data_IF_558668667930
#
_entry.id   IF_558668667930
#
_cell.length_a   1.000
_cell.length_b   1.000
_cell.length_c   1.000
_cell.angle_alpha   90.00
_cell.angle_beta   90.00
_cell.angle_gamma   90.00
#
_symmetry.space_group_name_H-M   'P 1'
#
loop_
_entity.id
_entity.type
_entity.pdbx_description
1 polymer ?
#
# COMPACT_ATOMS: atom_id res chain seq x y z
N UNK A 1 -7.64 -14.26 -7.01
CA UNK A 1 -6.25 -13.65 -6.94
C UNK A 1 -6.36 -13.04 -8.00
N UNK A 2 -6.19 -13.53 -9.05
CA UNK A 2 -5.98 -13.11 -10.33
C UNK A 2 -6.64 -12.00 -11.19
N UNK A 3 -8.09 -11.96 -10.98
CA UNK A 3 -9.12 -10.84 -10.67
C UNK A 3 -9.20 -9.69 -9.85
N UNK A 4 -8.14 -9.44 -9.11
CA UNK A 4 -8.27 -8.39 -7.87
C UNK A 4 -7.18 -7.24 -8.00
N UNK A 5 -8.11 -6.25 -7.94
CA UNK A 5 -7.41 -5.01 -8.58
C UNK A 5 -5.96 -4.92 -7.52
N UNK A 6 -5.74 -4.61 -6.36
CA UNK A 6 -4.51 -4.26 -5.43
C UNK A 6 -3.72 -5.20 -6.17
N UNK A 7 -3.79 -6.95 -5.94
CA UNK A 7 -2.70 -7.55 -6.81
C UNK A 7 -1.82 -6.91 -8.14
N UNK A 8 -3.22 -7.34 -9.21
CA UNK A 8 -2.63 -6.44 -10.28
C UNK A 8 -1.71 -5.27 -10.38
N UNK A 9 -2.42 -4.00 -9.68
CA UNK A 9 -1.63 -2.74 -9.56
C UNK A 9 -0.53 -2.75 -9.00
N UNK A 10 -0.10 -3.61 -7.95
CA UNK A 10 1.03 -3.75 -6.91
C UNK A 10 2.60 -4.34 -7.93
N UNK A 11 1.67 -5.16 -8.35
CA UNK A 11 2.56 -5.73 -9.62
C UNK A 11 3.07 -4.82 -10.44
N UNK A 12 2.83 -3.51 -10.69
CA UNK A 12 3.30 -2.57 -11.88
C UNK A 12 3.72 -1.55 -11.28
N UNK A 13 3.96 -1.20 -9.74
CA UNK A 13 4.43 -0.54 -9.34
C UNK A 13 5.68 -0.97 -8.64
N UNK A 14 7.09 -0.04 -8.49
CA UNK A 14 8.78 -0.26 -8.45
C UNK A 14 8.63 -0.54 -6.56
N UNK A 15 7.15 -0.72 -6.23
CA UNK A 15 7.65 -1.22 -4.52
C UNK A 15 7.26 -2.29 -4.16
N UNK A 16 7.60 -2.82 -2.81
CA UNK A 16 7.88 -4.15 -2.24
C UNK A 16 6.89 -4.85 -1.91
N UNK A 17 5.25 -4.22 -1.92
CA UNK A 17 3.61 -4.85 -1.73
C UNK A 17 3.56 -6.50 -2.77
N UNK A 18 4.75 -6.17 -3.82
CA UNK A 18 3.98 -7.41 -5.06
C UNK A 18 5.08 -8.93 -4.40
N UNK A 19 6.18 -8.75 -3.34
CA UNK A 19 7.01 -9.25 -2.77
C UNK A 19 6.30 -9.97 -1.72
N UNK A 20 5.59 -8.81 -0.83
CA UNK A 20 4.88 -9.15 -0.05
C UNK A 20 4.14 -10.55 -0.33
N UNK A 21 3.11 -9.97 -1.51
CA UNK A 21 2.07 -11.24 -1.65
C UNK A 21 2.73 -12.51 -2.22
N UNK A 22 3.94 -12.33 -2.82
CA UNK A 22 5.04 -13.28 -3.66
C UNK A 22 5.24 -14.44 -2.36
N UNK A 23 6.05 -13.37 -1.34
CA UNK A 23 6.55 -13.86 0.18
C UNK A 23 5.61 -15.10 1.12
N UNK A 24 4.28 -14.06 1.02
CA UNK A 24 3.20 -14.32 1.68
C UNK A 24 2.91 -16.35 0.87
N UNK A 25 2.89 -15.78 -0.28
CA UNK A 25 2.31 -17.13 -1.14
C UNK A 25 3.30 -18.59 -0.78
N UNK A 26 4.47 -18.05 -1.05
CA UNK A 26 5.69 -19.37 -0.98
C UNK A 26 5.46 -19.90 0.59
N UNK A 27 5.81 -18.49 1.60
CA UNK A 27 5.25 -19.60 2.66
C UNK A 27 3.99 -20.37 3.13
N UNK A 28 2.86 -20.08 2.72
CA UNK A 28 1.99 -20.93 2.58
C UNK A 28 1.91 -21.96 2.26
N UNK A 29 2.33 -22.02 0.47
CA UNK A 29 2.30 -23.06 -0.19
C UNK A 29 3.10 -24.17 0.21
N UNK A 30 4.47 -23.95 0.40
CA UNK A 30 5.64 -24.61 1.34
C UNK A 30 5.42 -25.54 2.88
N UNK A 31 4.32 -24.28 3.82
CA UNK A 31 3.99 -24.70 4.95
C UNK A 31 2.29 -25.63 5.04
N UNK A 32 1.66 -25.04 3.87
CA UNK A 32 0.43 -25.96 3.79
C UNK A 32 1.05 -27.49 3.49
N UNK A 33 2.37 -27.62 2.17
CA UNK A 33 2.42 -28.95 2.41
C UNK A 33 3.50 -29.61 3.23
N UNK A 34 4.53 -28.74 3.92
CA UNK A 34 4.92 -29.46 5.32
C UNK A 34 3.84 -29.90 6.43
N UNK A 35 2.42 -29.72 6.44
CA UNK A 35 1.56 -30.00 7.32
C UNK A 35 0.83 -31.68 6.92
N UNK A 36 1.49 -31.97 5.84
CA UNK A 36 1.09 -33.15 5.30
C UNK A 36 0.97 -33.74 5.96
N UNK A 37 0.11 -35.50 6.27
CA UNK A 37 0.42 -36.74 6.88
C UNK A 37 1.32 -37.09 6.18
N UNK A 38 1.34 -37.07 5.30
CA UNK A 38 3.04 -38.11 4.28
C UNK A 38 3.65 -36.90 4.68
N UNK A 39 4.28 -35.57 5.07
CA UNK A 39 5.35 -34.59 4.88
C UNK A 39 6.04 -34.93 5.01
N UNK A 40 7.23 -34.27 4.07
CA UNK A 40 8.35 -34.92 4.50
C UNK A 40 9.51 -33.82 4.75
N UNK A 41 10.29 -33.75 5.27
CA UNK A 41 11.37 -32.48 5.17
C UNK A 41 11.61 -31.55 4.09
N UNK A 42 11.76 -32.06 3.60
CA UNK A 42 11.74 -31.36 2.00
C UNK A 42 11.25 -30.02 1.93
N UNK A 43 10.32 -29.74 2.24
CA UNK A 43 9.48 -28.40 2.47
C UNK A 43 10.11 -27.54 3.26
N UNK A 44 10.52 -27.97 4.34
CA UNK A 44 10.61 -27.28 5.49
C UNK A 44 12.10 -26.84 5.54
N UNK A 45 13.45 -27.98 4.89
CA UNK A 45 14.36 -27.08 4.48
C UNK A 45 14.43 -25.98 3.51
N UNK A 46 13.87 -26.81 1.90
CA UNK A 46 13.37 -25.25 1.09
C UNK A 46 12.66 -23.88 2.23
N UNK A 47 11.89 -24.38 2.74
CA UNK A 47 11.66 -23.25 3.40
C UNK A 47 12.44 -22.57 4.49
N UNK A 48 13.43 -22.76 5.21
CA UNK A 48 14.77 -22.74 5.53
C UNK A 48 15.70 -21.71 4.69
N UNK A 49 16.09 -22.11 3.87
CA UNK A 49 17.18 -22.08 2.42
C UNK A 49 16.14 -20.71 1.83
N UNK A 50 14.81 -20.69 1.75
CA UNK A 50 14.56 -19.21 1.02
C UNK A 50 14.26 -18.13 1.69
N UNK A 51 13.65 -18.46 3.39
CA UNK A 51 13.71 -17.54 4.25
C UNK A 51 14.78 -16.57 4.53
N UNK A 52 15.92 -16.19 4.40
CA UNK A 52 16.71 -15.05 4.09
C UNK A 52 16.22 -14.30 3.20
N UNK A 53 16.41 -14.74 1.70
CA UNK A 53 16.06 -14.03 0.53
C UNK A 53 14.25 -13.63 0.55
N UNK A 54 13.46 -14.09 1.21
CA UNK A 54 12.12 -13.62 0.79
C UNK A 54 11.56 -13.05 2.54
N UNK A 55 12.74 -12.96 3.41
CA UNK A 55 12.49 -12.10 4.56
C UNK A 55 13.05 -10.56 3.88
N UNK A 56 14.39 -10.34 2.94
CA UNK A 56 15.31 -9.55 2.27
C UNK A 56 14.37 -8.54 1.21
N UNK A 57 13.20 -9.48 0.89
CA UNK A 57 12.59 -8.60 -0.44
C UNK A 57 11.26 -8.00 0.66
N UNK A 58 10.53 -8.78 1.29
CA UNK A 58 9.45 -8.53 1.98
C UNK A 58 9.58 -8.50 3.59
N UNK A 59 9.89 -7.23 4.61
CA UNK A 59 9.63 -7.60 5.52
C UNK A 59 8.30 -7.99 6.10
N UNK A 60 7.59 -7.46 5.59
CA UNK A 60 5.71 -8.24 6.71
C UNK A 60 5.70 -9.74 6.44
N UNK A 61 6.51 -10.09 5.36
CA UNK A 61 6.55 -11.98 5.05
C UNK A 61 7.18 -12.21 6.24
N UNK A 62 8.02 -11.89 7.42
CA UNK A 62 7.88 -12.31 9.33
C UNK A 62 6.48 -12.76 9.48
N UNK A 63 5.84 -11.91 9.35
CA UNK A 63 4.09 -12.64 9.78
C UNK A 63 4.15 -14.38 9.37
N UNK A 64 3.83 -14.33 7.86
CA UNK A 64 3.76 -15.48 7.35
C UNK A 64 4.50 -16.53 7.95
N UNK A 65 6.14 -16.52 7.76
CA UNK A 65 7.35 -17.31 8.63
C UNK A 65 7.08 -17.66 9.56
N UNK A 66 6.09 -17.06 10.77
CA UNK A 66 6.32 -17.21 11.92
C UNK A 66 4.97 -17.87 12.06
N UNK A 67 3.88 -17.71 10.96
CA UNK A 67 2.65 -18.35 11.34
C UNK A 67 3.14 -20.09 10.69
N UNK A 68 4.14 -20.54 9.65
CA UNK A 68 4.63 -21.49 9.22
C UNK A 68 5.43 -22.08 10.50
N UNK A 69 5.93 -21.56 11.31
CA UNK A 69 6.92 -22.08 12.58
C UNK A 69 5.86 -22.45 13.53
N UNK A 70 4.54 -21.48 13.78
CA UNK A 70 3.70 -22.02 15.11
C UNK A 70 3.06 -23.22 14.29
N UNK A 71 2.47 -23.61 12.86
CA UNK A 71 1.58 -24.45 12.56
C UNK A 71 2.70 -25.67 13.01
N UNK A 72 3.55 -25.94 11.96
CA UNK A 72 4.56 -26.56 12.27
C UNK A 72 4.85 -27.39 14.16
N UNK A 73 5.21 -26.37 14.74
CA UNK A 73 5.04 -27.02 16.02
C UNK A 73 3.82 -27.32 16.61
N UNK A 74 2.93 -26.46 16.72
CA UNK A 74 1.11 -27.49 16.85
C UNK A 74 1.22 -28.56 15.95
N UNK A 75 1.52 -28.71 14.72
CA UNK A 75 1.22 -30.09 14.11
C UNK A 75 2.30 -31.18 14.65
N UNK A 76 3.55 -31.00 14.91
CA UNK A 76 4.43 -31.89 15.69
C UNK A 76 4.18 -32.40 16.82
N UNK A 77 3.18 -31.74 18.07
CA UNK A 77 3.45 -31.96 19.12
C UNK A 77 1.58 -32.68 18.87
N UNK A 78 0.89 -32.18 17.91
CA UNK A 78 -0.25 -32.44 18.16
C UNK A 78 -0.32 -34.10 17.11
N UNK A 79 0.56 -34.55 16.16
CA UNK A 79 0.19 -35.62 15.81
C UNK A 79 2.31 -36.65 15.91
N UNK A 80 2.30 -35.80 17.20
CA UNK A 80 3.82 -36.67 17.82
C UNK A 80 5.12 -36.91 16.68
N UNK A 81 4.88 -35.93 15.21
CA UNK A 81 6.26 -35.39 14.21
C UNK A 81 7.07 -35.31 14.53
N UNK A 82 7.91 -35.80 15.62
CA UNK A 82 8.97 -35.78 16.70
C UNK A 82 10.61 -35.84 15.13
N UNK A 83 10.16 -36.51 14.08
CA UNK A 83 11.22 -36.71 13.09
C UNK A 83 11.34 -35.09 12.17
N UNK A 84 10.33 -34.16 12.50
CA UNK A 84 10.27 -32.98 11.93
C UNK A 84 10.76 -31.76 12.83
N UNK A 85 10.97 -32.20 14.06
CA UNK A 85 11.97 -31.32 14.74
C UNK A 85 13.26 -30.79 14.33
N UNK A 86 14.09 -31.27 13.92
CA UNK A 86 15.57 -30.80 13.50
C UNK A 86 15.41 -29.85 12.18
N UNK A 87 14.74 -30.33 11.73
CA UNK A 87 14.47 -29.26 10.07
C UNK A 87 13.34 -28.08 10.56
N UNK A 88 12.77 -28.36 11.98
CA UNK A 88 11.45 -26.96 11.67
C UNK A 88 13.02 -25.81 12.72
N UNK A 89 13.64 -26.30 13.70
CA UNK A 89 15.10 -25.41 14.34
C UNK A 89 15.93 -25.13 13.58
N UNK A 90 15.68 -25.74 12.35
CA UNK A 90 16.38 -25.12 11.22
C UNK A 90 15.75 -23.99 10.63
N UNK A 91 14.78 -24.22 10.34
CA UNK A 91 13.43 -23.10 9.96
C UNK A 91 13.39 -21.75 10.48
N UNK A 92 12.98 -22.07 12.08
CA UNK A 92 13.16 -21.31 13.17
C UNK A 92 14.37 -20.07 13.09
N UNK A 93 15.64 -21.00 13.25
CA UNK A 93 16.92 -20.27 13.41
C UNK A 93 17.10 -19.08 12.11
N UNK A 94 17.03 -20.12 10.56
CA UNK A 94 17.10 -19.21 9.16
C UNK A 94 15.97 -17.82 9.56
N UNK A 95 14.62 -18.62 10.04
CA UNK A 95 14.07 -16.95 9.89
C UNK A 95 13.90 -15.59 10.93
N UNK A 96 14.62 -15.98 12.22
CA UNK A 96 15.06 -15.11 13.23
C UNK A 96 16.52 -14.57 12.44
N UNK A 97 17.36 -15.16 12.64
CA UNK A 97 18.89 -14.83 12.19
C UNK A 97 18.48 -13.80 11.04
N UNK A 98 17.40 -14.46 10.35
CA UNK A 98 17.99 -13.34 8.67
C UNK A 98 16.39 -11.80 8.97
N UNK A 99 15.70 -12.53 9.78
CA UNK A 99 14.34 -11.11 10.54
C UNK A 99 15.53 -10.40 11.67
N UNK A 100 16.34 -10.62 12.21
CA UNK A 100 17.14 -9.67 13.11
C UNK A 100 18.40 -9.33 12.03
N UNK A 101 19.13 -9.90 10.94
CA UNK A 101 20.15 -9.29 10.27
C UNK A 101 19.22 -8.04 9.88
N UNK A 102 18.28 -8.37 9.44
CA UNK A 102 17.34 -7.08 8.26
C UNK A 102 17.08 -5.91 9.16
N UNK A 103 16.16 -6.64 10.14
CA UNK A 103 15.98 -5.23 11.14
C UNK A 103 17.17 -4.32 11.55
N UNK A 104 18.49 -5.26 12.17
CA UNK A 104 19.31 -4.52 12.53
C UNK A 104 20.22 -3.72 11.51
N UNK A 105 20.59 -3.94 10.37
CA UNK A 105 20.87 -3.24 8.98
C UNK A 105 20.13 -1.64 8.35
N UNK A 106 19.09 -2.79 7.85
CA UNK A 106 18.30 -1.72 7.34
C UNK A 106 16.79 -1.26 8.29
N UNK A 107 16.32 -1.85 9.04
CA UNK A 107 15.05 -1.31 10.22
C UNK A 107 15.62 -0.46 11.05
N UNK A 108 16.65 -0.78 11.64
CA UNK A 108 16.90 0.39 12.51
C UNK A 108 17.10 1.91 11.87
N UNK A 109 17.63 1.46 10.93
CA UNK A 109 18.08 3.07 10.54
C UNK A 109 16.46 4.14 10.04
N UNK A 110 15.99 2.90 8.77
CA UNK A 110 14.30 3.47 8.55
C UNK A 110 13.42 4.36 9.19
N UNK A 111 13.47 2.82 10.80
CA UNK A 111 12.04 3.15 11.90
C UNK A 111 12.99 4.74 12.74
N UNK A 112 13.97 4.90 12.81
CA UNK A 112 14.18 6.18 13.84
C UNK A 112 14.28 7.41 12.86
N UNK A 113 14.31 7.36 11.28
CA UNK A 113 14.28 8.70 10.66
C UNK A 113 12.63 8.72 10.35
N UNK A 114 12.00 7.48 10.39
CA UNK A 114 10.76 7.91 9.51
C UNK A 114 9.50 7.67 10.40
N UNK A 115 9.87 7.14 11.33
CA UNK A 115 8.73 6.17 12.54
C UNK A 115 7.51 7.89 12.84
N UNK A 116 7.95 9.03 13.30
CA UNK A 116 6.77 10.00 13.62
C UNK A 116 6.23 10.45 12.24
N UNK A 117 6.75 10.48 10.81
CA UNK A 117 6.03 11.40 9.56
C UNK A 117 4.59 9.63 9.59
N UNK A 118 5.38 8.19 9.92
CA UNK A 118 4.86 7.63 9.40
C UNK A 118 3.55 7.24 10.28
N UNK A 119 3.89 7.34 11.77
CA UNK A 119 2.69 6.84 12.62
C UNK A 119 1.39 7.57 12.74
N UNK A 120 2.20 9.16 12.23
CA UNK A 120 0.94 10.51 11.79
C UNK A 120 0.29 10.03 10.72
N UNK A 121 0.82 9.47 9.56
CA UNK A 121 0.02 8.70 8.38
C UNK A 121 -0.69 7.55 8.77
N UNK A 122 -0.70 6.72 9.50
CA UNK A 122 -1.20 5.43 10.15
C UNK A 122 -2.00 5.48 10.73
N UNK A 123 -2.03 7.16 11.91
CA UNK A 123 -2.76 6.74 12.81
C UNK A 123 -4.06 6.11 13.28
N UNK A 124 -5.11 6.27 11.98
CA UNK A 124 -6.52 6.01 11.48
C UNK A 124 -6.59 4.04 11.41
N UNK A 125 -5.03 3.57 11.08
CA UNK A 125 -4.96 2.48 10.94
C UNK A 125 -4.18 1.33 12.27
N UNK A 126 -4.25 1.96 13.16
CA UNK A 126 -3.89 1.32 14.41
C UNK A 126 -4.87 1.09 15.15
N UNK A 127 -4.87 0.11 16.36
CA UNK A 127 -6.02 -0.10 17.53
C UNK A 127 -6.38 1.12 17.93
N UNK A 128 -8.05 1.18 18.39
CA UNK A 128 -8.08 2.20 19.37
C UNK A 128 -7.57 2.42 20.65
N UNK A 129 -7.20 3.15 21.67
CA UNK A 129 -6.90 3.06 23.06
C UNK A 129 -7.98 2.62 23.58
N UNK A 130 -9.10 2.84 23.30
CA UNK A 130 -10.39 1.98 24.25
C UNK A 130 -10.65 0.79 23.69
N UNK A 131 -10.68 -0.27 24.32
CA UNK A 131 -10.65 -1.64 23.84
C UNK A 131 -12.17 -1.53 23.88
N UNK A 132 -13.05 -1.16 24.05
CA UNK A 132 -14.33 -1.01 23.86
C UNK A 132 -14.69 -0.64 22.34
N UNK A 133 -14.19 0.12 21.79
CA UNK A 133 -13.90 0.40 20.27
C UNK A 133 -13.55 -0.52 19.33
N UNK A 134 -12.88 -1.64 20.34
CA UNK A 134 -11.87 -2.63 19.13
C UNK A 134 -12.55 -3.52 18.17
N UNK A 135 -13.83 -3.92 19.15
CA UNK A 135 -15.14 -5.21 17.99
C UNK A 135 -15.26 -4.36 16.92
N UNK A 136 -15.82 -2.81 16.81
CA UNK A 136 -16.46 -2.35 15.77
C UNK A 136 -15.32 -1.47 15.16
N UNK A 137 -14.16 -1.62 15.53
CA UNK A 137 -12.36 -1.20 14.69
C UNK A 137 -12.46 -2.32 13.76
N UNK A 138 -12.26 -3.52 14.57
CA UNK A 138 -12.19 -4.83 13.76
C UNK A 138 -13.20 -5.16 12.64
N UNK A 139 -14.51 -4.85 12.93
CA UNK A 139 -15.55 -5.15 12.45
C UNK A 139 -15.36 -3.99 10.77
N UNK A 140 -14.97 -2.65 11.01
CA UNK A 140 -14.52 -1.59 10.09
C UNK A 140 -13.29 -2.24 9.39
N UNK A 141 -12.65 -2.66 10.24
CA UNK A 141 -11.18 -2.91 8.72
C UNK A 141 -11.30 -3.78 8.12
N UNK A 142 -11.91 -5.26 8.91
CA UNK A 142 -12.10 -6.22 8.04
C UNK A 142 -12.85 -6.34 6.68
N UNK A 143 -13.65 -5.27 7.19
CA UNK A 143 -14.96 -4.92 5.89
C UNK A 143 -15.09 -4.48 5.30
N UNK A 144 -13.47 -3.24 5.63
CA UNK A 144 -12.60 -2.02 4.92
C UNK A 144 -11.83 -2.70 3.73
N UNK A 145 -10.73 -1.82 3.41
CA UNK A 145 -9.95 -2.13 2.44
C UNK A 145 -9.07 -3.35 2.73
N UNK A 146 -9.17 -3.91 4.29
CA UNK A 146 -8.04 -4.44 3.96
C UNK A 146 -8.60 -6.36 3.90
N UNK A 147 -9.37 -6.10 3.22
CA UNK A 147 -10.39 -7.79 2.35
C UNK A 147 -10.84 -6.89 1.14
N UNK A 148 -10.57 -5.90 0.94
CA UNK A 148 -10.85 -5.64 -1.04
C UNK A 148 -10.83 -6.39 -1.94
N UNK A 149 -11.14 -8.00 -1.79
CA UNK A 149 -10.66 -9.00 -2.77
C UNK A 149 -11.96 -9.76 -3.06
N UNK A 150 -12.37 -9.83 -4.43
CA UNK A 150 -11.17 -9.49 -5.78
C UNK A 150 -11.76 -8.03 -5.98
N UNK A 151 -12.78 -7.01 -5.27
CA UNK A 151 -13.67 -5.97 -5.15
C UNK A 151 -13.71 -5.62 -4.11
N UNK A 152 -13.69 -4.85 -3.49
CA UNK A 152 -13.95 -3.93 -2.09
C UNK A 152 -13.54 -2.39 -2.07
N UNK A 153 -13.58 -2.04 -0.89
CA UNK A 153 -13.24 -0.82 -0.60
C UNK A 153 -13.31 -0.25 1.15
N UNK A 154 -13.54 1.01 1.27
CA UNK A 154 -14.18 1.73 2.31
C UNK A 154 -15.17 1.52 2.99
N UNK A 155 -16.03 1.52 4.09
CA UNK A 155 -17.03 2.02 4.83
C UNK A 155 -18.27 0.63 4.59
N UNK A 156 -17.14 -0.67 4.68
CA UNK A 156 -18.20 -1.86 4.39
C UNK A 156 -18.01 -2.50 3.02
N UNK A 157 -17.63 -2.23 2.23
CA UNK A 157 -17.51 -2.37 0.73
C UNK A 157 -16.80 -4.06 0.43
N UNK A 158 -16.26 -4.42 2.09
CA UNK A 158 -15.78 -5.71 1.69
C UNK A 158 -16.52 -6.49 2.65
N UNK A 159 -17.30 -6.23 3.02
CA UNK A 159 -18.44 -7.11 3.78
C UNK A 159 -18.87 -8.39 3.36
N UNK A 160 -18.84 -9.12 2.19
CA UNK A 160 -19.08 -9.84 1.36
C UNK A 160 -17.82 -10.78 1.51
N UNK A 161 -16.42 -10.45 0.90
CA UNK A 161 -15.60 -10.96 1.56
C UNK A 161 -15.12 -11.24 3.00
N UNK A 162 -15.57 -10.43 4.04
CA UNK A 162 -15.31 -11.10 5.46
C UNK A 162 -16.52 -11.66 5.54
N UNK A 163 -17.80 -12.20 5.06
CA UNK A 163 -18.92 -12.90 5.60
C UNK A 163 -18.20 -14.49 4.84
N UNK A 164 -17.53 -14.57 3.77
CA UNK A 164 -16.91 -15.60 3.16
C UNK A 164 -15.75 -15.93 3.75
N UNK A 165 -15.18 -15.07 4.46
CA UNK A 165 -13.60 -15.59 4.83
C UNK A 165 -14.14 -16.17 6.79
N UNK A 166 -15.02 -15.23 7.39
CA UNK A 166 -15.58 -16.22 8.72
C UNK A 166 -16.19 -17.83 8.48
N UNK A 167 -16.89 -17.98 6.99
CA UNK A 167 -17.60 -19.14 6.91
C UNK A 167 -16.06 -19.81 6.66
N UNK A 168 -15.41 -19.13 6.04
CA UNK A 168 -14.02 -20.22 6.22
C UNK A 168 -13.26 -21.02 6.87
N UNK A 169 -13.21 -19.82 7.78
CA UNK A 169 -12.53 -20.37 9.48
C UNK A 169 -13.67 -21.12 10.32
N UNK A 170 -14.59 -21.12 10.03
CA UNK A 170 -15.82 -21.84 10.53
C UNK A 170 -15.79 -23.01 10.40
N UNK A 171 -15.41 -23.27 8.36
CA UNK A 171 -15.72 -24.68 8.35
C UNK A 171 -14.01 -25.35 8.85
N UNK A 172 -12.87 -24.64 8.84
CA UNK A 172 -11.70 -25.38 9.02
C UNK A 172 -12.16 -25.96 10.64
N UNK A 173 -12.62 -25.10 11.31
CA UNK A 173 -12.69 -25.52 12.91
C UNK A 173 -14.06 -26.69 12.97
N UNK A 174 -15.30 -26.41 12.19
CA UNK A 174 -15.55 -27.64 12.71
C UNK A 174 -15.14 -29.33 11.31
N UNK A 175 -14.45 -29.30 10.93
CA UNK A 175 -13.24 -29.97 10.21
C UNK A 175 -12.22 -30.24 10.82
N UNK A 176 -11.81 -29.79 12.06
CA UNK A 176 -10.37 -29.63 13.00
C UNK A 176 -9.61 -29.89 12.44
N UNK A 177 -9.23 -28.68 11.26
CA UNK A 177 -8.46 -28.85 10.56
C UNK A 177 -7.32 -27.80 11.05
N UNK A 178 -7.19 -27.68 12.31
CA UNK A 178 -6.41 -26.72 13.54
C UNK A 178 -5.20 -26.03 12.61
N UNK A 179 -3.99 -27.52 12.17
CA UNK A 179 -2.76 -26.80 11.92
C UNK A 179 -2.84 -25.77 10.35
N UNK A 180 -3.82 -26.04 9.57
CA UNK A 180 -4.12 -25.53 8.75
C UNK A 180 -4.68 -24.03 8.99
N UNK A 181 -5.50 -23.79 10.02
CA UNK A 181 -6.12 -22.68 10.50
C UNK A 181 -4.78 -21.53 10.78
N UNK A 182 -4.42 -22.30 11.76
CA UNK A 182 -2.88 -21.44 12.45
C UNK A 182 -2.26 -20.72 11.84
N UNK A 183 -1.56 -21.82 10.57
CA UNK A 183 -1.15 -21.29 9.56
C UNK A 183 -1.71 -19.93 8.86
N UNK A 184 -2.96 -19.90 8.14
CA UNK A 184 -3.80 -18.89 7.54
C UNK A 184 -3.94 -17.68 8.96
N UNK A 185 -4.01 -18.19 9.93
CA UNK A 185 -4.48 -16.98 10.85
C UNK A 185 -3.85 -16.15 11.62
N UNK A 186 -2.19 -17.16 11.92
CA UNK A 186 -1.12 -16.43 12.64
C UNK A 186 -0.45 -15.32 12.37
N UNK A 187 -0.83 -14.96 10.43
CA UNK A 187 -0.24 -13.70 10.16
C UNK A 187 -1.15 -12.65 10.62
N UNK A 188 -2.20 -12.52 10.47
CA UNK A 188 -3.29 -11.38 10.93
C UNK A 188 -2.60 -11.45 12.84
N UNK A 189 -2.72 -12.07 13.56
CA UNK A 189 -2.55 -12.10 15.14
C UNK A 189 -1.07 -11.44 15.14
N UNK A 190 0.32 -11.40 14.44
CA UNK A 190 1.40 -11.00 14.40
C UNK A 190 1.33 -9.74 14.19
N UNK A 191 0.49 -9.32 12.50
CA UNK A 191 0.26 -8.18 12.04
C UNK A 191 -0.60 -7.37 13.17
N UNK A 192 -1.68 -7.90 14.08
CA UNK A 192 -2.31 -7.07 14.48
C UNK A 192 -1.57 -6.38 16.19
N UNK A 193 -0.64 -7.75 16.58
CA UNK A 193 0.52 -7.52 17.45
C UNK A 193 1.30 -6.44 17.26
N UNK A 194 1.90 -5.76 16.37
CA UNK A 194 2.77 -5.25 15.95
C UNK A 194 2.00 -3.98 15.53
N UNK A 195 0.71 -3.80 15.20
CA UNK A 195 -0.13 -2.75 15.38
C UNK A 195 -0.51 -1.90 16.69
N UNK A 196 -0.40 -3.17 17.40
CA UNK A 196 -0.91 -2.41 19.21
C UNK A 196 0.63 -1.79 19.50
N UNK A 197 1.61 -2.69 19.15
CA UNK A 197 3.04 -1.58 19.58
C UNK A 197 3.11 -0.59 18.65
N UNK A 198 1.82 -0.29 17.90
CA UNK A 198 2.98 1.06 16.86
C UNK A 198 3.66 0.95 15.54
N UNK A 199 4.01 0.08 15.45
CA UNK A 199 5.24 -0.23 14.75
C UNK A 199 5.02 -1.17 13.17
N UNK A 200 3.59 -1.12 13.26
CA UNK A 200 2.87 -1.38 11.79
C UNK A 200 1.30 -1.93 11.70
N UNK A 201 0.79 -1.18 10.55
CA UNK A 201 -0.66 -0.74 10.36
C UNK A 201 -1.11 -2.44 10.30
N UNK A 202 -2.64 -2.21 10.75
CA UNK A 202 -3.21 -3.01 10.60
C UNK A 202 -4.38 -2.20 10.04
N UNK A 203 -4.30 -2.49 8.35
CA UNK A 203 -5.35 -2.13 7.79
C UNK A 203 -5.01 -0.87 7.01
N UNK A 204 -6.36 0.03 7.35
CA UNK A 204 -6.10 1.29 6.22
C UNK A 204 -5.99 1.08 4.61
N UNK A 205 -5.57 0.31 4.22
CA UNK A 205 -4.88 -0.10 2.67
C UNK A 205 -5.09 -1.18 2.50
N UNK A 206 -5.40 -1.80 1.65
CA UNK A 206 -4.80 -2.95 0.84
C UNK A 206 -3.66 -3.40 0.55
N UNK A 207 -2.83 -2.40 0.09
CA UNK A 207 -1.63 -2.32 -0.35
C UNK A 207 -0.53 -2.40 1.02
N UNK A 208 -0.71 -2.61 2.11
CA UNK A 208 0.13 -2.61 3.54
C UNK A 208 -0.28 -4.17 3.96
N UNK A 209 -1.30 -4.50 3.26
CA UNK A 209 -1.80 -6.07 3.99
C UNK A 209 -1.70 -6.98 2.92
N UNK A 210 -0.60 -6.61 1.82
CA UNK A 210 -0.16 -7.79 0.71
C UNK A 210 0.18 -9.31 0.99
N UNK A 211 0.61 -9.07 2.30
CA UNK A 211 0.96 -10.22 3.54
C UNK A 211 -0.16 -11.49 3.55
N UNK A 212 -1.21 -10.53 3.62
CA UNK A 212 -2.00 -11.29 4.37
C UNK A 212 -2.99 -11.59 3.55
N UNK A 213 -3.45 -11.17 1.94
CA UNK A 213 -4.03 -11.51 1.20
C UNK A 213 -4.04 -12.79 0.98
N UNK A 214 -3.15 -13.89 0.59
CA UNK A 214 -3.43 -15.71 0.43
C UNK A 214 -4.01 -16.01 1.02
N UNK A 215 -3.99 -15.65 2.77
CA UNK A 215 -4.79 -16.38 3.86
C UNK A 215 -6.27 -15.90 3.66
N UNK A 216 -6.54 -14.57 3.23
CA UNK A 216 -7.91 -13.93 3.23
C UNK A 216 -8.65 -14.46 1.70
N UNK A 217 -8.06 -14.72 0.45
CA UNK A 217 -8.33 -15.24 -0.63
C UNK A 217 -8.97 -17.15 -0.63
N UNK A 218 -7.91 -17.28 0.55
CA UNK A 218 -8.44 -18.87 0.65
C UNK A 218 -9.31 -19.66 1.70
N UNK A 219 -8.96 -18.12 2.37
CA UNK A 219 -10.83 -18.44 3.41
C UNK A 219 -11.56 -18.10 2.84
N UNK A 220 -11.57 -17.13 2.22
CA UNK A 220 -13.13 -16.62 1.41
C UNK A 220 -13.50 -18.22 0.02
N UNK A 221 -12.53 -18.87 -0.33
CA UNK A 221 -12.65 -19.96 -1.18
C UNK A 221 -13.26 -20.89 -0.86
N UNK A 222 -12.84 -21.00 0.57
CA UNK A 222 -13.01 -22.15 1.36
C UNK A 222 -14.45 -21.90 1.73
N UNK A 223 -14.77 -20.49 2.52
CA UNK A 223 -16.07 -19.85 2.52
C UNK A 223 -17.37 -20.79 1.41
N UNK A 224 -17.12 -19.99 0.15
CA UNK A 224 -17.84 -20.38 -0.82
C UNK A 224 -18.09 -21.50 -1.44
N UNK A 225 -16.72 -21.78 -1.32
CA UNK A 225 -17.13 -23.76 -0.91
C UNK A 225 -18.01 -25.17 -0.51
N UNK A 226 -18.01 -24.38 0.93
CA UNK A 226 -18.67 -24.96 1.68
C UNK A 226 -20.04 -24.85 1.53
N UNK A 227 -20.55 -23.57 1.10
CA UNK A 227 -21.97 -22.69 0.57
C UNK A 227 -22.11 -23.99 -0.75
N UNK A 228 -21.30 -24.03 -1.76
CA UNK A 228 -21.44 -24.80 -2.61
C UNK A 228 -21.70 -26.08 -2.91
N UNK A 229 -20.97 -27.04 -1.41
CA UNK A 229 -21.37 -28.17 -1.33
C UNK A 229 -22.67 -27.97 -0.32
N UNK A 230 -23.46 -27.54 -0.20
CA UNK A 230 -24.57 -27.89 0.41
C UNK A 230 -25.59 -28.55 -0.46
N UNK A 231 -26.70 -29.38 0.42
CA UNK A 231 -27.60 -30.24 -0.10
C UNK A 231 -28.61 -29.85 -1.44
N UNK A 232 -28.45 -28.60 -0.91
CA UNK A 232 -29.67 -27.91 -1.76
C UNK A 232 -29.25 -27.24 -2.99
N UNK A 233 -27.45 -27.52 -3.36
CA UNK A 233 -27.13 -26.96 -4.37
C UNK A 233 -26.73 -28.19 -5.44
N UNK A 234 -26.85 -29.36 -4.88
CA UNK A 234 -26.25 -30.22 -5.14
C UNK A 234 -26.75 -30.60 -7.29
N UNK A 235 -27.84 -30.75 -7.12
CA UNK A 235 -27.90 -30.61 -8.72
C UNK A 235 -27.59 -29.18 -9.74
N UNK A 236 -27.34 -27.82 -9.21
CA UNK A 236 -27.04 -27.00 -9.89
C UNK A 236 -25.87 -26.58 -9.42
N UNK A 237 -24.50 -27.28 -8.58
CA UNK A 237 -23.48 -27.42 -8.23
C UNK A 237 -22.24 -27.04 -9.50
N UNK A 238 -22.29 -27.69 -10.14
CA UNK A 238 -21.50 -27.04 -11.67
C UNK A 238 -21.88 -26.04 -12.65
N UNK A 239 -23.31 -25.65 -12.70
CA UNK A 239 -23.59 -24.60 -12.91
C UNK A 239 -23.41 -23.34 -12.08
N UNK A 240 -23.76 -23.23 -10.58
CA UNK A 240 -22.85 -22.17 -9.63
C UNK A 240 -21.51 -22.02 -9.82
N UNK A 241 -20.47 -23.24 -9.89
CA UNK A 241 -19.03 -23.25 -10.14
C UNK A 241 -18.54 -22.17 -11.29
N UNK A 242 -19.58 -22.77 -12.25
CA UNK A 242 -19.43 -21.54 -13.68
C UNK A 242 -19.60 -20.75 -13.77
N UNK A 243 -21.08 -19.84 -13.03
CA UNK A 243 -21.69 -18.71 -12.83
C UNK A 243 -20.80 -17.99 -12.35
N UNK A 244 -20.00 -18.27 -11.29
CA UNK A 244 -19.01 -17.70 -10.18
C UNK A 244 -17.67 -17.60 -11.09
N UNK A 245 -17.54 -18.31 -11.39
CA UNK A 245 -15.92 -18.17 -12.89
C UNK A 245 -16.75 -17.11 -13.65
N UNK A 246 -17.39 -17.41 -14.15
CA UNK A 246 -18.24 -15.90 -15.20
C UNK A 246 -18.18 -14.99 -14.92
N UNK A 247 -18.65 -15.03 -13.35
CA UNK A 247 -19.11 -13.42 -12.94
C UNK A 247 -17.33 -12.77 -12.37
N UNK A 248 -16.69 -13.86 -11.66
CA UNK A 248 -15.15 -12.96 -11.98
C UNK A 248 -14.36 -12.79 -13.18
N UNK A 249 -14.62 -13.24 -14.14
CA UNK A 249 -14.61 -12.67 -15.65
C UNK A 249 -14.67 -11.44 -15.65
N UNK A 250 -16.12 -11.43 -15.79
CA UNK A 250 -16.93 -10.13 -16.03
C UNK A 250 -16.10 -8.63 -14.76
N UNK A 251 -15.61 -8.79 -13.77
CA UNK A 251 -15.62 -8.32 -12.83
C UNK A 251 -14.35 -7.86 -13.51
N UNK A 252 -13.12 -8.56 -13.94
CA UNK A 252 -12.05 -8.56 -14.70
C UNK A 252 -12.13 -7.91 -15.57
N UNK A 253 -12.64 -7.56 -16.23
CA UNK A 253 -12.65 -7.09 -17.60
C UNK A 253 -13.42 -5.51 -17.52
N UNK A 254 -14.51 -5.66 -16.48
CA UNK A 254 -15.29 -4.45 -15.94
C UNK A 254 -14.06 -3.12 -15.17
N UNK A 255 -13.05 -4.16 -14.43
CA UNK A 255 -11.92 -3.33 -14.18
C UNK A 255 -11.13 -2.83 -15.13
N UNK A 256 -10.84 -3.57 -16.05
CA UNK A 256 -9.95 -3.31 -17.09
C UNK A 256 -10.12 -2.12 -18.13
N UNK A 257 -12.07 -2.05 -18.25
CA UNK A 257 -12.62 -1.17 -18.85
C UNK A 257 -12.38 0.35 -18.19
N UNK A 258 -12.73 0.22 -16.56
CA UNK A 258 -12.71 1.19 -16.17
C UNK A 258 -11.44 2.09 -15.92
N UNK A 259 -9.91 1.25 -16.27
CA UNK A 259 -8.82 1.55 -15.72
C UNK A 259 -8.44 2.40 -17.62
N UNK A 260 -8.95 1.90 -18.55
CA UNK A 260 -9.00 2.38 -19.91
C UNK A 260 -9.58 3.69 -19.98
N UNK A 261 -11.50 3.74 -19.29
CA UNK A 261 -11.51 4.67 -19.02
C UNK A 261 -10.76 5.88 -18.23
N UNK A 262 -10.77 5.62 -16.93
CA UNK A 262 -9.87 6.51 -16.12
C UNK A 262 -8.43 6.39 -16.14
N UNK A 263 -7.14 6.14 -16.97
CA UNK A 263 -6.15 5.63 -16.92
C UNK A 263 -5.13 7.52 -16.28
N UNK A 264 -6.30 7.40 -14.58
CA UNK A 264 -5.73 8.28 -13.41
C UNK A 264 -5.92 7.50 -12.64
N UNK A 265 -4.74 7.44 -11.50
CA UNK A 265 -5.35 6.88 -10.54
C UNK A 265 -6.39 7.72 -9.16
N UNK A 266 -6.03 8.93 -8.82
CA UNK A 266 -6.93 10.44 -8.39
C UNK A 266 -7.60 11.48 -9.35
N UNK A 267 -9.00 12.31 -9.13
CA UNK A 267 -9.24 13.12 -9.72
C UNK A 267 -7.44 13.99 -9.95
N UNK A 268 -6.85 14.43 -8.47
CA UNK A 268 -6.00 15.35 -8.57
C UNK A 268 -5.17 14.90 -9.73
N UNK A 269 -4.77 13.73 -9.78
CA UNK A 269 -3.94 13.56 -10.90
C UNK A 269 -4.19 13.90 -12.26
N UNK A 270 -5.41 14.01 -12.77
CA UNK A 270 -5.39 14.87 -13.61
C UNK A 270 -5.59 16.34 -13.42
N UNK A 271 -5.93 16.61 -11.87
CA UNK A 271 -5.54 18.12 -12.18
C UNK A 271 -4.41 18.61 -12.41
N UNK A 272 -3.62 17.77 -11.52
CA UNK A 272 -2.17 18.30 -11.61
C UNK A 272 -1.67 18.08 -12.75
N UNK A 273 -2.12 17.12 -13.89
CA UNK A 273 -1.39 16.88 -14.91
C UNK A 273 -1.55 18.10 -15.88
N UNK A 274 -3.51 18.32 -15.86
CA UNK A 274 -3.64 19.78 -16.83
C UNK A 274 -3.12 20.56 -16.16
N UNK A 275 -3.07 21.08 -14.98
CA UNK A 275 -2.24 22.37 -14.62
C UNK A 275 -0.93 22.44 -15.28
N UNK A 276 0.12 20.87 -15.00
CA UNK A 276 1.55 21.60 -15.45
C UNK A 276 1.57 21.42 -17.01
N UNK A 277 0.40 20.72 -17.56
CA UNK A 277 0.41 20.93 -19.43
C UNK A 277 -0.28 22.70 -19.31
N UNK A 278 -1.17 23.16 -18.97
CA UNK A 278 -1.76 24.89 -18.87
C UNK A 278 -0.50 25.25 -18.93
N UNK A 279 -0.04 25.45 -17.72
CA UNK A 279 1.31 25.69 -17.53
C UNK A 279 2.44 26.13 -18.08
N UNK A 280 2.55 24.62 -18.93
CA UNK A 280 3.52 24.58 -19.89
C UNK A 280 3.16 25.31 -20.83
N UNK A 281 2.27 25.26 -21.46
CA UNK A 281 1.81 25.60 -22.77
C UNK A 281 1.29 26.95 -22.86
N UNK A 282 1.95 28.17 -21.47
CA UNK A 282 1.14 29.67 -21.83
C UNK A 282 2.88 29.79 -21.66
N UNK A 283 3.54 29.35 -21.42
CA UNK A 283 5.53 29.51 -21.41
C UNK A 283 6.06 29.69 -23.13
N UNK A 284 6.43 30.49 -23.32
CA UNK A 284 7.30 30.32 -24.47
C UNK A 284 8.45 29.70 -24.38
N UNK A 285 9.28 29.10 -25.49
CA UNK A 285 10.23 28.33 -25.72
C UNK A 285 11.71 28.65 -25.17
N UNK A 286 11.55 30.01 -24.51
CA UNK A 286 13.16 30.57 -24.24
C UNK A 286 12.56 30.91 -22.85
N UNK A 287 11.17 30.47 -22.44
CA UNK A 287 11.06 31.05 -20.62
C UNK A 287 11.38 29.63 -20.06
N UNK A 288 11.27 29.60 -18.29
CA UNK A 288 11.38 28.75 -17.72
C UNK A 288 10.61 29.06 -16.45
N UNK A 289 10.44 28.20 -15.58
CA UNK A 289 9.31 28.52 -14.22
C UNK A 289 10.43 28.07 -13.07
N UNK A 290 10.29 28.68 -12.03
CA UNK A 290 11.54 29.04 -11.16
C UNK A 290 10.82 28.15 -9.86
N UNK A 291 10.95 27.56 -9.17
CA UNK A 291 10.73 26.39 -7.99
C UNK A 291 11.72 27.19 -7.09
N UNK A 292 11.23 27.41 -6.30
CA UNK A 292 12.19 28.29 -4.81
C UNK A 292 11.72 27.44 -3.58
N UNK A 293 10.61 26.59 -3.23
CA UNK A 293 9.89 25.67 -2.29
C UNK A 293 11.02 24.57 -2.49
N UNK A 294 10.91 24.26 -0.93
CA UNK A 294 11.69 22.49 -0.77
C UNK A 294 10.78 21.48 -1.32
N UNK A 295 11.41 20.42 -1.74
CA UNK A 295 11.24 19.53 -2.54
C UNK A 295 10.05 18.88 -1.77
N UNK A 296 10.44 18.48 -0.20
CA UNK A 296 9.45 18.16 0.34
C UNK A 296 8.07 18.67 0.70
N UNK A 297 8.04 20.21 0.31
CA UNK A 297 7.07 20.86 0.75
C UNK A 297 5.30 20.81 -0.52
N UNK A 298 6.05 19.87 -2.04
CA UNK A 298 5.64 20.49 -2.62
C UNK A 298 4.56 18.33 -2.55
N UNK A 299 3.48 18.68 -3.35
CA UNK A 299 2.48 17.69 -3.65
C UNK A 299 3.33 16.26 -4.72
N UNK A 300 3.91 15.28 -3.71
CA UNK A 300 4.29 14.47 -4.88
C UNK A 300 3.87 14.29 -6.06
N UNK A 301 2.96 14.05 -6.41
CA UNK A 301 1.72 13.88 -7.57
C UNK A 301 2.42 14.90 -9.09
N UNK A 302 2.56 16.22 -8.23
CA UNK A 302 2.82 17.30 -8.11
C UNK A 302 4.33 17.59 -8.87
N UNK A 303 5.00 17.47 -8.06
CA UNK A 303 5.74 17.17 -8.19
C UNK A 303 6.64 16.36 -9.19
N UNK A 304 6.14 15.08 -9.74
CA UNK A 304 6.41 14.42 -10.60
C UNK A 304 6.49 14.62 -11.89
N UNK A 305 4.97 15.25 -12.09
CA UNK A 305 4.57 16.13 -13.20
C UNK A 305 5.91 17.20 -13.85
N UNK A 306 6.35 17.79 -12.60
CA UNK A 306 6.76 18.98 -12.79
C UNK A 306 8.50 18.62 -13.24
N UNK A 307 9.00 17.51 -12.37
CA UNK A 307 10.00 16.45 -13.24
C UNK A 307 10.08 16.17 -14.51
N UNK A 308 8.87 15.95 -15.19
CA UNK A 308 8.91 14.73 -16.15
C UNK A 308 9.14 16.72 -17.69
N UNK A 309 9.27 17.87 -17.00
CA UNK A 309 9.12 18.92 -18.12
C UNK A 309 10.70 19.60 -17.47
N UNK A 310 11.64 18.57 -17.61
CA UNK A 310 12.89 18.93 -17.35
C UNK A 310 13.29 20.20 -18.00
N UNK A 311 13.48 20.74 -19.17
CA UNK A 311 13.72 22.33 -19.94
C UNK A 311 13.02 22.91 -19.64
N UNK A 312 11.86 23.17 -18.81
CA UNK A 312 10.94 24.72 -18.58
C UNK A 312 11.04 24.75 -17.61
N UNK A 313 11.42 23.92 -16.23
CA UNK A 313 11.24 23.86 -14.51
C UNK A 313 12.80 23.88 -14.36
N UNK A 314 13.19 25.18 -13.42
CA UNK A 314 14.48 25.25 -12.73
C UNK A 314 13.89 25.27 -11.09
N UNK A 315 14.91 24.51 -10.11
CA UNK A 315 14.92 24.35 -8.89
C UNK A 315 15.55 25.18 -8.22
N UNK A 316 15.75 26.21 -7.19
CA UNK A 316 16.48 27.29 -6.59
C UNK A 316 16.43 27.28 -5.34
N UNK A 317 17.25 27.92 -4.82
CA UNK A 317 16.89 28.35 -3.82
C UNK A 317 16.35 29.97 -3.57
N UNK A 318 16.30 30.81 -2.71
CA UNK A 318 15.72 32.14 -2.90
C UNK A 318 17.37 32.85 -2.97
N UNK A 319 18.05 32.66 -2.68
CA UNK A 319 19.35 33.02 -2.48
C UNK A 319 20.02 32.86 -3.71
N UNK A 320 19.62 31.98 -4.73
CA UNK A 320 20.17 32.22 -5.95
C UNK A 320 19.36 32.83 -6.55
N UNK A 321 17.65 33.20 -6.37
CA UNK A 321 16.99 34.14 -7.35
C UNK A 321 17.57 35.15 -8.05
N UNK A 322 18.57 36.64 -6.88
CA UNK A 322 18.70 37.24 -7.88
C UNK A 322 20.01 37.65 -9.05
N UNK A 323 20.49 36.20 -8.43
CA UNK A 323 22.02 35.71 -9.63
C UNK A 323 20.84 35.45 -10.56
N UNK A 324 20.19 34.20 -10.52
CA UNK A 324 19.77 33.86 -11.71
C UNK A 324 18.88 35.13 -12.86
N UNK A 325 18.23 35.69 -12.54
CA UNK A 325 17.61 36.68 -13.23
C UNK A 325 18.44 37.50 -13.67
N UNK A 326 19.39 38.09 -12.63
CA UNK A 326 20.45 38.94 -13.95
C UNK A 326 20.95 37.88 -14.69
N UNK A 327 21.33 37.20 -14.29
CA UNK A 327 21.90 35.86 -15.49
C UNK A 327 21.58 35.77 -16.23
N UNK A 328 20.25 35.53 -16.65
CA UNK A 328 19.52 34.68 -17.25
C UNK A 328 18.93 35.98 -18.44
N UNK A 329 18.86 36.26 -19.11
CA UNK A 329 17.97 37.90 -20.29
C UNK A 329 16.79 36.78 -20.86
N UNK A 330 16.30 36.06 -19.76
CA UNK A 330 15.20 35.57 -20.12
C UNK A 330 13.72 36.13 -18.74
N UNK A 331 12.74 35.73 -19.53
CA UNK A 331 11.66 35.62 -18.64
C UNK A 331 11.12 34.67 -17.75
N UNK A 332 11.60 34.79 -16.63
CA UNK A 332 11.34 33.83 -15.31
C UNK A 332 9.65 33.63 -14.80
N UNK A 333 9.56 32.65 -14.48
CA UNK A 333 8.14 32.65 -13.69
C UNK A 333 8.16 32.09 -12.16
N UNK A 334 8.18 32.80 -11.08
CA UNK A 334 8.39 32.22 -9.84
C UNK A 334 6.71 31.50 -9.59
N UNK A 335 7.46 30.25 -8.79
CA UNK A 335 6.71 29.86 -7.91
C UNK A 335 5.78 29.99 -6.75
N UNK A 336 5.00 30.72 -6.42
CA UNK A 336 4.80 31.14 -4.95
C UNK A 336 3.41 30.22 -4.56
N UNK A 337 3.42 29.51 -3.25
CA UNK A 337 2.51 28.92 -2.61
C UNK A 337 2.02 29.69 -1.44
N UNK A 338 0.49 29.75 -1.97
CA UNK A 338 -0.07 30.69 -1.47
C UNK A 338 -1.08 30.15 0.25
N UNK A 339 -0.49 29.03 0.36
CA UNK A 339 -1.07 29.12 2.31
C UNK A 339 0.12 28.13 3.01
N UNK A 340 0.34 28.06 3.90
CA UNK A 340 0.44 27.12 4.99
C UNK A 340 -0.73 26.64 5.18
N UNK A 341 -1.20 25.06 5.66
CA UNK A 341 -2.91 24.42 5.80
C UNK A 341 -2.76 25.04 7.64
N UNK A 342 -4.14 25.49 7.77
CA UNK A 342 -5.00 26.17 8.96
C UNK A 342 -4.97 27.50 9.23
N UNK A 343 -4.40 28.78 8.58
CA UNK A 343 -4.33 29.86 8.62
C UNK A 343 -5.67 30.99 7.91
N UNK A 344 -6.39 31.23 8.67
CA UNK A 344 -7.67 32.04 8.68
C UNK A 344 -6.85 33.98 7.79
N UNK A 345 -5.63 33.94 7.94
CA UNK A 345 -5.51 35.59 7.58
C UNK A 345 -4.92 35.11 5.80
N UNK A 346 -5.33 36.10 4.86
CA UNK A 346 -4.44 36.27 3.59
C UNK A 346 -3.18 36.30 3.87
N UNK A 347 -2.30 35.62 3.04
CA UNK A 347 -1.11 35.67 3.04
C UNK A 347 -0.99 37.10 2.41
N UNK A 348 0.35 37.95 2.80
CA UNK A 348 0.88 38.82 2.30
C UNK A 348 2.32 37.91 1.47
N UNK A 349 1.58 38.51 0.17
CA UNK A 349 2.82 37.95 -0.55
C UNK A 349 3.71 38.63 -0.38
N UNK A 350 4.36 38.55 0.06
CA UNK A 350 5.92 39.76 -0.45
C UNK A 350 6.55 39.40 -1.24
N UNK A 351 6.46 39.67 -2.85
CA UNK A 351 6.88 39.78 -3.47
C UNK A 351 8.45 40.34 -3.61
N UNK A 352 9.83 39.16 -3.18
CA UNK A 352 11.20 39.67 -3.21
C UNK A 352 11.14 41.05 -4.32
N UNK A 353 10.83 42.19 -4.30
CA UNK A 353 11.44 43.41 -4.81
C UNK A 353 12.70 43.69 -5.15
N UNK A 354 13.51 42.89 -6.35
CA UNK A 354 14.75 43.11 -6.96
C UNK A 354 14.97 44.24 -7.77
N UNK A 355 15.80 44.91 -6.91
CA UNK A 355 16.45 45.77 -7.78
C UNK A 355 16.66 46.08 -9.35
N UNK A 356 16.12 46.64 -10.80
CA UNK A 356 16.43 46.23 -11.53
C UNK A 356 15.27 45.10 -12.46
N UNK A 357 14.48 44.30 -11.91
CA UNK A 357 13.38 43.90 -12.12
C UNK A 357 12.08 43.90 -12.13
N UNK A 358 11.12 44.02 -13.06
CA UNK A 358 9.97 43.96 -13.45
C UNK A 358 9.43 43.38 -13.05
N UNK A 359 8.53 43.00 -11.77
CA UNK A 359 7.45 41.76 -11.20
C UNK A 359 5.95 42.41 -11.58
N UNK A 360 5.70 40.97 -12.24
CA UNK A 360 4.58 41.36 -13.00
C UNK A 360 3.62 39.64 -12.65
N UNK A 361 2.56 40.00 -11.96
CA UNK A 361 1.63 39.06 -11.64
C UNK A 361 0.64 38.97 -12.79
N UNK A 362 1.13 37.76 -13.21
CA UNK A 362 0.52 37.61 -14.36
C UNK A 362 -0.68 36.55 -14.30
N UNK A 363 -0.90 35.49 -13.22
CA UNK A 363 -1.93 34.09 -13.33
C UNK A 363 -1.42 33.81 -12.04
N UNK A 364 -3.17 33.73 -11.40
CA UNK A 364 -2.81 32.62 -10.32
C UNK A 364 -3.79 31.39 -10.89
N UNK A 365 -3.78 30.39 -10.02
CA UNK A 365 -4.04 29.12 -10.20
C UNK A 365 -4.56 28.02 -8.72
N UNK A 366 -5.67 27.91 -8.76
CA UNK A 366 -6.43 27.04 -7.53
C UNK A 366 -6.81 26.08 -8.03
N UNK A 367 -6.49 24.79 -7.60
CA UNK A 367 -6.58 23.70 -7.72
C UNK A 367 -6.57 22.85 -6.21
N UNK A 368 -7.38 21.59 -6.69
CA UNK A 368 -7.29 20.84 -5.69
C UNK A 368 -6.44 19.69 -4.97
N UNK A 369 -5.30 19.99 -4.80
CA UNK A 369 -4.41 18.47 -4.12
C UNK A 369 -4.70 17.71 -2.98
N UNK A 370 -5.40 16.55 -3.67
CA UNK A 370 -5.45 15.51 -2.49
C UNK A 370 -6.90 14.96 -2.51
N UNK A 371 -7.32 14.03 -1.53
CA UNK A 371 -8.39 12.83 -1.28
C UNK A 371 -9.26 13.46 -0.33
N UNK A 372 -9.13 14.63 -0.01
CA UNK A 372 -10.10 15.54 1.20
C UNK A 372 -9.45 17.06 0.80
N UNK A 373 -11.27 16.76 -0.47
CA UNK A 373 -11.00 18.71 -0.97
C UNK A 373 -10.39 19.57 -0.01
N UNK A 374 -9.81 19.26 1.52
CA UNK A 374 -10.27 20.97 2.17
C UNK A 374 -9.12 21.37 2.09
N UNK A 375 -8.30 21.87 1.37
CA UNK A 375 -7.34 23.22 1.03
C UNK A 375 -6.53 22.94 -0.46
N UNK A 376 -6.93 24.04 -1.66
CA UNK A 376 -6.90 24.41 -2.42
C UNK A 376 -5.76 25.17 -2.51
N UNK A 377 -4.50 24.33 -2.75
CA UNK A 377 -2.64 25.10 -3.21
C UNK A 377 -3.67 26.70 -3.81
N UNK A 378 -3.12 27.31 -3.73
CA UNK A 378 -3.31 28.71 -4.78
C UNK A 378 -1.50 28.73 -5.37
N UNK A 379 -1.99 28.92 -6.35
CA UNK A 379 -0.46 29.24 -7.07
C UNK A 379 -0.12 30.68 -7.46
N UNK A 380 0.61 31.38 -7.47
CA UNK A 380 0.47 32.71 -7.85
C UNK A 380 1.89 32.56 -8.77
N UNK A 381 1.96 32.90 -10.03
CA UNK A 381 2.86 33.06 -11.09
C UNK A 381 2.76 34.43 -11.16
N UNK A 382 4.84 34.77 -10.99
CA UNK A 382 4.93 36.03 -10.87
C UNK A 382 5.76 36.21 -12.31
N UNK A 383 6.10 36.68 -13.57
CA UNK A 383 6.81 37.16 -14.69
C UNK A 383 8.01 37.89 -13.97
N UNK A 384 8.79 37.95 -14.62
CA UNK A 384 10.56 38.36 -13.95
C UNK A 384 11.07 38.66 -15.13
N UNK A 385 11.00 40.25 -16.07
CA UNK A 385 11.76 40.41 -16.71
C UNK A 385 12.64 41.32 -16.62
N UNK A 386 13.50 41.17 -17.15
CA UNK A 386 14.93 41.81 -16.61
C UNK A 386 14.79 43.56 -17.51
N UNK A 387 15.02 44.58 -16.68
CA UNK A 387 15.01 46.17 -17.40
C UNK A 387 15.31 46.26 -18.85
#
# INVERSE_FOLDING_TARGET
>A
MAVSYYPIRHSCEVKPYAFDFFAASIFLWLGSTALKNNATSRPIFLLATLSPFLLFTSFPAAFSAGGVCIALAFQILQQKKYALITPSIFLISSVLASFLAHYAIIGTNQFHNELAKHQAYWDSTFPPSNLFQLPYWLLKTHAGNLSAYPIGGKDGASSLTLLFFLLGIFTLIRNSKFSILILLLTPFAFNLIAAFMGRYPYGGSARVAQHLLPSICILSALGISSILRLHLLANIRSKAYLGLLCCLIILAFLQAARDIKKPYKSSGDLEARALIQELCSSLQPDESILITQEKDLIDPTLEWYLRIKKNKILWTTEDMLPTMVVQKKQTLWLWLPNRPPGGDTLPTIDIPIFNGVQTIIKKEFSFALGRDNLVKPQMVLVQLKPD
#
